data_IF_090739501338
#
_entry.id   IF_090739501338
#
_cell.length_a   1.000
_cell.length_b   1.000
_cell.length_c   1.000
_cell.angle_alpha   90.00
_cell.angle_beta   90.00
_cell.angle_gamma   90.00
#
_symmetry.space_group_name_H-M   'P 1'
#
loop_
_entity.id
_entity.type
_entity.pdbx_description
1 polymer ?
#
# COMPACT_ATOMS: atom_id res chain seq x y z
N UNK A 1 -7.56 -9.26 -3.85
CA UNK A 1 -6.27 -10.23 -3.51
C UNK A 1 -4.70 -10.15 -3.50
N UNK A 2 -4.52 -10.23 -2.98
CA UNK A 2 -3.22 -10.33 -2.46
C UNK A 2 -2.25 -10.77 -3.84
N UNK A 3 -1.10 -10.39 -4.36
CA UNK A 3 -0.52 -10.80 -5.59
C UNK A 3 0.27 -12.60 -4.44
N UNK A 4 0.37 -13.57 -4.98
CA UNK A 4 0.76 -15.15 -5.03
C UNK A 4 -0.28 -15.61 -4.10
N UNK A 5 -1.63 -15.14 -3.92
CA UNK A 5 -2.87 -15.52 -3.20
C UNK A 5 -3.18 -16.64 -4.57
N UNK A 6 -3.88 -17.61 -4.07
CA UNK A 6 -4.48 -18.26 -4.98
C UNK A 6 -6.00 -18.02 -5.01
N UNK A 7 -6.10 -17.60 -5.90
CA UNK A 7 -7.74 -17.40 -6.70
C UNK A 7 -8.61 -18.27 -6.84
N UNK A 8 -9.73 -18.51 -6.53
CA UNK A 8 -10.22 -19.62 -6.08
C UNK A 8 -11.66 -19.10 -7.18
N UNK A 9 -11.84 -19.66 -8.75
CA UNK A 9 -12.26 -19.51 -9.92
C UNK A 9 -13.54 -20.73 -9.33
N UNK A 10 -14.69 -20.22 -9.77
CA UNK A 10 -16.36 -20.59 -9.63
C UNK A 10 -16.88 -20.67 -10.99
N UNK A 11 -17.16 -21.67 -11.69
CA UNK A 11 -17.87 -21.96 -12.84
C UNK A 11 -18.77 -22.29 -13.33
N UNK A 12 -20.42 -21.63 -13.43
CA UNK A 12 -21.28 -22.43 -13.31
C UNK A 12 -21.95 -22.85 -14.64
N UNK A 13 -21.69 -24.14 -15.02
CA UNK A 13 -22.45 -24.41 -16.78
C UNK A 13 -23.56 -24.87 -16.08
N UNK A 14 -24.30 -24.28 -17.30
CA UNK A 14 -25.53 -24.83 -17.56
C UNK A 14 -25.79 -25.56 -18.83
N UNK A 15 -25.95 -26.86 -18.91
CA UNK A 15 -26.57 -27.56 -20.06
C UNK A 15 -27.73 -27.50 -20.24
N UNK A 16 -28.50 -27.23 -21.72
CA UNK A 16 -29.47 -27.25 -22.16
C UNK A 16 -29.56 -28.15 -23.17
N UNK A 17 -28.96 -28.97 -23.45
CA UNK A 17 -28.89 -30.32 -24.17
C UNK A 17 -29.74 -31.47 -23.88
N UNK A 18 -30.46 -31.92 -24.64
CA UNK A 18 -31.71 -33.12 -24.46
C UNK A 18 -30.26 -34.56 -24.37
N UNK A 19 -29.57 -34.45 -24.95
CA UNK A 19 -28.68 -35.90 -24.69
C UNK A 19 -27.16 -35.14 -23.65
N UNK A 20 -26.88 -36.63 -23.20
CA UNK A 20 -25.74 -36.08 -22.07
C UNK A 20 -24.07 -35.65 -23.03
N UNK A 21 -22.98 -35.19 -22.83
CA UNK A 21 -22.24 -34.56 -23.26
C UNK A 21 -21.25 -34.93 -22.90
N UNK A 22 -19.93 -35.65 -23.48
CA UNK A 22 -18.78 -36.54 -22.95
C UNK A 22 -17.39 -35.96 -23.05
N UNK A 23 -16.60 -36.04 -22.39
CA UNK A 23 -15.77 -35.81 -22.97
C UNK A 23 -15.37 -34.22 -23.25
N UNK A 24 -15.94 -33.39 -22.31
CA UNK A 24 -15.62 -31.83 -22.17
C UNK A 24 -14.54 -31.32 -21.83
N UNK A 25 -13.53 -30.38 -22.59
CA UNK A 25 -12.56 -29.63 -22.11
C UNK A 25 -13.07 -28.51 -22.06
N UNK A 26 -12.70 -27.90 -20.94
CA UNK A 26 -12.81 -26.57 -20.73
C UNK A 26 -11.16 -25.80 -20.43
N UNK A 27 -11.12 -24.29 -21.38
CA UNK A 27 -10.46 -23.81 -21.15
C UNK A 27 -10.51 -22.58 -21.12
N UNK A 28 -9.79 -22.15 -20.01
CA UNK A 28 -10.12 -20.41 -19.28
C UNK A 28 -9.04 -19.67 -19.97
N UNK A 29 -8.58 -18.92 -20.16
CA UNK A 29 -7.47 -18.05 -20.34
C UNK A 29 -7.85 -17.07 -19.04
N UNK A 30 -6.26 -17.37 -18.30
CA UNK A 30 -5.73 -16.16 -17.31
C UNK A 30 -4.77 -15.42 -17.40
N UNK A 31 -5.27 -14.34 -17.82
CA UNK A 31 -4.02 -13.15 -18.50
C UNK A 31 -3.00 -12.89 -17.04
N UNK A 32 -3.37 -13.96 -15.73
CA UNK A 32 -2.61 -12.86 -14.54
C UNK A 32 -1.34 -14.26 -14.42
N UNK A 33 -1.45 -15.85 -15.20
CA UNK A 33 -0.79 -16.78 -14.85
C UNK A 33 0.07 -16.84 -15.77
N UNK A 34 1.46 -17.24 -15.23
CA UNK A 34 2.49 -17.33 -15.96
C UNK A 34 2.73 -18.21 -16.71
N UNK A 35 3.43 -17.69 -18.13
CA UNK A 35 3.21 -17.99 -19.95
C UNK A 35 2.29 -20.09 -19.62
N UNK A 36 2.92 -20.45 -19.16
CA UNK A 36 3.03 -21.87 -19.17
C UNK A 36 1.34 -22.22 -18.93
N UNK A 37 0.68 -21.65 -18.07
CA UNK A 37 -0.26 -21.94 -17.22
C UNK A 37 -1.45 -20.77 -17.33
N UNK A 38 -1.11 -19.63 -18.24
CA UNK A 38 -2.19 -18.90 -18.85
C UNK A 38 -3.71 -19.79 -19.63
N UNK A 39 -3.36 -21.03 -20.00
CA UNK A 39 -4.42 -21.98 -20.52
C UNK A 39 -5.08 -22.81 -19.24
N UNK A 40 -6.17 -22.19 -18.51
CA UNK A 40 -6.15 -23.49 -17.05
C UNK A 40 -7.22 -24.41 -18.30
N UNK A 41 -7.00 -25.74 -17.99
CA UNK A 41 -7.94 -26.67 -18.87
C UNK A 41 -8.09 -27.47 -17.48
N UNK A 42 -9.68 -27.80 -17.33
CA UNK A 42 -10.51 -28.71 -16.66
C UNK A 42 -11.27 -29.68 -17.44
N UNK A 43 -10.74 -30.91 -17.61
CA UNK A 43 -11.29 -32.13 -18.15
C UNK A 43 -12.68 -32.55 -17.16
N UNK A 44 -13.53 -32.67 -18.49
CA UNK A 44 -14.99 -33.51 -17.50
C UNK A 44 -15.30 -34.92 -18.33
N UNK A 45 -15.32 -35.53 -17.73
CA UNK A 45 -15.84 -36.56 -18.38
C UNK A 45 -16.99 -37.17 -19.02
N UNK A 46 -18.00 -36.65 -18.39
CA UNK A 46 -19.43 -36.88 -18.31
C UNK A 46 -20.35 -35.97 -17.43
N UNK A 47 -21.57 -35.12 -18.52
CA UNK A 47 -22.20 -34.69 -17.72
C UNK A 47 -23.69 -34.97 -18.00
N UNK A 48 -24.71 -35.42 -17.35
CA UNK A 48 -25.47 -35.47 -17.61
C UNK A 48 -27.37 -34.51 -18.59
N UNK A 49 -27.71 -35.02 -18.81
CA UNK A 49 -28.54 -34.15 -20.02
C UNK A 49 -29.23 -33.31 -18.71
N UNK A 50 -29.55 -31.79 -19.39
CA UNK A 50 -30.33 -30.59 -18.28
C UNK A 50 -29.80 -30.53 -17.10
N UNK A 51 -28.11 -30.70 -16.97
CA UNK A 51 -27.92 -30.25 -15.72
C UNK A 51 -27.44 -29.38 -15.71
N UNK A 52 -26.80 -28.64 -14.47
CA UNK A 52 -25.90 -28.08 -13.84
C UNK A 52 -25.00 -28.37 -12.97
N UNK A 53 -23.76 -27.91 -13.76
CA UNK A 53 -22.77 -28.40 -12.53
C UNK A 53 -21.49 -27.12 -12.72
N UNK A 54 -21.36 -26.85 -11.04
CA UNK A 54 -20.00 -26.13 -10.28
C UNK A 54 -19.08 -26.65 -10.81
N UNK A 55 -18.06 -26.25 -11.66
CA UNK A 55 -16.46 -26.23 -11.59
C UNK A 55 -15.50 -25.11 -10.66
N UNK A 56 -14.79 -25.77 -10.04
CA UNK A 56 -13.62 -24.95 -9.03
C UNK A 56 -12.51 -25.38 -9.76
N UNK A 57 -11.85 -24.18 -10.20
CA UNK A 57 -10.01 -24.08 -10.37
C UNK A 57 -9.69 -22.79 -9.69
N UNK A 58 -8.19 -23.72 -9.60
CA UNK A 58 -7.09 -22.28 -8.98
C UNK A 58 -6.22 -22.02 -10.15
N UNK A 59 -6.03 -20.52 -9.40
CA UNK A 59 -4.96 -19.81 -9.95
C UNK A 59 -3.98 -19.27 -9.49
N UNK A 60 -2.95 -18.69 -9.23
CA UNK A 60 -1.55 -18.00 -8.68
C UNK A 60 -1.61 -16.85 -9.58
N UNK A 61 -1.81 -15.68 -9.28
CA UNK A 61 -1.23 -14.14 -9.80
C UNK A 61 0.25 -14.10 -9.06
N UNK A 62 1.29 -14.09 -9.88
CA UNK A 62 2.72 -13.89 -9.55
C UNK A 62 2.57 -12.64 -8.81
N UNK A 63 2.35 -11.67 -9.98
CA UNK A 63 2.28 -10.47 -9.82
C UNK A 63 1.44 -9.44 -9.59
N UNK A 64 1.55 -8.28 -9.21
CA UNK A 64 0.48 -7.64 -9.15
C UNK A 64 -0.07 -7.07 -10.28
N UNK A 65 -1.63 -6.46 -10.44
CA UNK A 65 -1.76 -6.21 -11.68
C UNK A 65 -3.68 -6.02 -11.41
N UNK A 66 -4.03 -5.45 -12.88
CA UNK A 66 -5.37 -5.42 -13.07
C UNK A 66 -5.28 -6.92 -14.18
N UNK A 67 -5.97 -8.01 -13.67
CA UNK A 67 -6.16 -8.66 -15.03
C UNK A 67 -7.76 -9.18 -15.61
N UNK A 68 -7.78 -9.93 -16.96
CA UNK A 68 -9.05 -10.40 -17.18
C UNK A 68 -8.72 -12.25 -17.02
N UNK A 69 -9.90 -12.47 -16.87
CA UNK A 69 -10.23 -13.57 -16.99
C UNK A 69 -11.04 -14.29 -18.15
N UNK A 70 -10.89 -14.90 -19.04
CA UNK A 70 -11.23 -15.22 -20.53
C UNK A 70 -10.93 -14.96 -20.80
N UNK A 71 -11.26 -15.03 -22.91
CA UNK A 71 -12.41 -15.83 -22.57
C UNK A 71 -12.23 -17.42 -22.68
N UNK A 72 -13.61 -18.10 -22.17
CA UNK A 72 -13.99 -19.55 -21.89
C UNK A 72 -13.91 -20.16 -23.01
N UNK A 73 -13.12 -21.27 -23.46
CA UNK A 73 -13.04 -21.86 -24.59
C UNK A 73 -13.98 -23.18 -24.10
N UNK A 74 -15.03 -23.97 -24.35
CA UNK A 74 -15.33 -25.33 -24.57
C UNK A 74 -14.98 -26.47 -25.67
N UNK A 75 -14.61 -27.19 -25.44
CA UNK A 75 -14.36 -28.50 -26.34
C UNK A 75 -15.05 -29.88 -26.09
N UNK A 76 -16.14 -30.53 -27.26
CA UNK A 76 -16.71 -31.45 -26.54
C UNK A 76 -16.40 -32.36 -28.11
N UNK A 77 -15.94 -33.20 -27.16
CA UNK A 77 -15.56 -34.36 -28.22
C UNK A 77 -16.52 -35.50 -28.32
N UNK A 78 -16.78 -36.37 -29.12
CA UNK A 78 -17.92 -37.49 -29.33
C UNK A 78 -17.16 -38.45 -28.64
N UNK A 79 -17.76 -39.67 -28.02
CA UNK A 79 -17.65 -40.48 -27.14
C UNK A 79 -16.17 -41.08 -27.31
N UNK A 80 -16.10 -41.81 -28.60
CA UNK A 80 -14.76 -42.15 -29.15
C UNK A 80 -13.77 -41.46 -29.29
N UNK A 81 -13.90 -40.04 -29.27
CA UNK A 81 -12.71 -39.22 -29.60
C UNK A 81 -12.47 -38.44 -30.98
N UNK A 82 -13.25 -38.79 -31.54
CA UNK A 82 -12.94 -38.78 -33.30
C UNK A 82 -13.20 -37.17 -33.87
N UNK A 83 -13.96 -36.70 -33.23
CA UNK A 83 -14.88 -35.40 -33.41
C UNK A 83 -14.49 -34.43 -32.82
N UNK A 84 -14.69 -33.37 -32.60
CA UNK A 84 -14.91 -32.18 -31.35
C UNK A 84 -15.37 -30.54 -32.02
N UNK A 85 -16.33 -30.53 -31.23
CA UNK A 85 -17.01 -29.19 -31.49
C UNK A 85 -16.28 -28.02 -30.05
N UNK A 86 -15.87 -27.43 -31.04
CA UNK A 86 -15.32 -26.13 -30.13
C UNK A 86 -16.42 -25.00 -29.87
N UNK A 87 -16.51 -24.77 -28.90
CA UNK A 87 -17.34 -23.36 -28.57
C UNK A 87 -17.03 -22.20 -27.84
N UNK A 88 -16.53 -20.81 -28.16
CA UNK A 88 -16.55 -19.88 -27.33
C UNK A 88 -17.24 -19.20 -27.05
N UNK A 89 -16.79 -18.82 -25.46
CA UNK A 89 -17.73 -17.65 -24.87
C UNK A 89 -17.06 -16.78 -24.20
N UNK A 90 -17.23 -15.40 -24.62
CA UNK A 90 -16.89 -14.38 -24.37
C UNK A 90 -17.18 -13.81 -22.91
N UNK A 91 -17.06 -14.21 -22.16
CA UNK A 91 -17.04 -13.78 -20.95
C UNK A 91 -16.22 -13.43 -19.98
N UNK A 92 -16.03 -12.44 -19.34
CA UNK A 92 -15.18 -11.80 -19.19
C UNK A 92 -15.02 -11.18 -17.67
N UNK A 93 -13.77 -11.80 -16.65
CA UNK A 93 -14.00 -11.30 -15.40
C UNK A 93 -12.73 -10.86 -15.18
N UNK A 94 -13.23 -9.08 -14.66
CA UNK A 94 -12.09 -8.77 -13.97
C UNK A 94 -11.27 -8.98 -12.45
N UNK A 95 -10.12 -8.93 -12.12
CA UNK A 95 -9.32 -9.33 -11.21
C UNK A 95 -8.41 -8.29 -10.43
N UNK A 96 -8.45 -7.60 -9.70
CA UNK A 96 -7.38 -6.40 -8.85
C UNK A 96 -6.69 -7.62 -8.28
N UNK A 97 -5.41 -7.57 -8.68
CA UNK A 97 -4.25 -7.95 -7.59
C UNK A 97 -3.57 -7.11 -6.87
N UNK A 98 -3.13 -7.50 -5.58
CA UNK A 98 -2.80 -6.06 -4.61
C UNK A 98 -1.60 -6.28 -4.54
N UNK A 99 -0.75 -5.33 -4.33
CA UNK A 99 0.53 -6.03 -3.71
C UNK A 99 0.48 -6.48 -2.59
N UNK A 100 1.56 -7.08 -2.10
CA UNK A 100 1.86 -8.16 -0.75
C UNK A 100 2.23 -7.32 0.22
N UNK A 101 1.23 -6.42 1.12
CA UNK A 101 2.37 -5.60 1.86
C UNK A 101 2.75 -6.57 3.30
N UNK A 102 4.05 -5.96 4.02
CA UNK A 102 4.45 -6.70 4.81
C UNK A 102 3.82 -6.36 6.57
N UNK A 103 4.23 -6.15 7.62
CA UNK A 103 3.72 -6.05 8.57
C UNK A 103 4.40 -5.39 9.42
N UNK A 104 4.57 -3.87 9.43
CA UNK A 104 5.38 -3.21 10.12
C UNK A 104 5.42 -3.06 11.78
N UNK A 105 6.54 -3.97 12.49
CA UNK A 105 6.54 -4.12 13.99
C UNK A 105 6.66 -2.82 14.79
N UNK A 106 7.67 -1.75 14.21
CA UNK A 106 7.96 -0.47 14.66
C UNK A 106 7.60 0.74 13.97
N UNK A 107 7.16 1.84 14.27
CA UNK A 107 7.24 2.71 12.82
C UNK A 107 7.91 3.96 13.99
N UNK A 108 8.86 5.16 13.18
CA UNK A 108 9.36 6.27 13.16
C UNK A 108 7.91 7.26 14.17
N UNK A 109 8.46 7.78 15.26
CA UNK A 109 7.77 8.61 15.85
C UNK A 109 6.83 10.03 14.81
N UNK A 110 5.74 9.90 14.65
CA UNK A 110 5.05 10.93 14.35
C UNK A 110 5.11 12.00 15.16
N UNK A 111 4.91 13.45 14.19
CA UNK A 111 5.51 14.82 14.65
C UNK A 111 4.71 14.77 16.39
N UNK A 112 5.61 14.86 17.62
CA UNK A 112 5.42 15.99 18.68
C UNK A 112 4.39 15.24 19.76
N UNK A 113 4.44 13.55 19.46
CA UNK A 113 3.18 12.45 20.27
C UNK A 113 3.82 11.56 20.22
N UNK A 114 4.36 10.40 20.53
CA UNK A 114 4.41 9.11 21.20
C UNK A 114 2.43 8.47 20.60
N UNK A 115 3.11 7.53 19.64
CA UNK A 115 2.30 6.68 19.45
C UNK A 115 2.00 5.96 20.70
N UNK A 116 0.81 5.75 21.39
CA UNK A 116 1.10 4.72 22.31
C UNK A 116 1.10 3.67 21.79
N UNK A 117 2.08 3.16 23.23
CA UNK A 117 2.48 1.56 22.63
C UNK A 117 1.29 0.63 22.72
N UNK A 118 0.19 0.97 23.24
CA UNK A 118 -0.93 0.31 23.38
C UNK A 118 -2.26 0.59 22.68
N UNK A 119 -3.01 -0.22 22.34
CA UNK A 119 -3.67 -0.31 21.51
C UNK A 119 -4.91 1.09 21.38
N UNK A 120 -4.84 1.66 20.19
CA UNK A 120 -5.87 3.11 19.86
C UNK A 120 -7.29 2.39 19.74
N UNK A 121 -7.44 2.43 21.53
CA UNK A 121 -9.26 3.07 21.58
C UNK A 121 -9.71 4.17 21.16
N UNK A 122 -10.03 3.92 19.68
CA UNK A 122 -10.98 5.00 18.85
C UNK A 122 -12.36 5.23 19.48
N UNK A 123 -12.41 6.36 20.65
CA UNK A 123 -13.56 6.59 20.85
C UNK A 123 -14.02 7.39 19.62
N UNK A 124 -15.36 7.25 19.00
CA UNK A 124 -15.87 8.37 18.31
C UNK A 124 -16.99 8.92 19.36
N UNK A 125 -16.44 10.30 19.04
CA UNK A 125 -17.81 11.17 19.12
C UNK A 125 -17.36 12.69 17.96
N UNK A 126 -18.71 12.92 17.98
CA UNK A 126 -18.78 14.06 17.13
C UNK A 126 -19.11 15.21 18.28
N UNK A 127 -18.23 17.17 17.80
CA UNK A 127 -18.37 17.96 18.52
C UNK A 127 -16.74 18.90 18.95
N UNK A 128 -17.10 19.79 18.91
CA UNK A 128 -15.55 20.22 18.82
C UNK A 128 -15.04 20.77 20.25
N UNK A 129 -15.30 19.56 21.12
CA UNK A 129 -14.84 19.51 22.05
C UNK A 129 -13.95 18.44 22.57
N UNK A 130 -12.16 18.41 22.78
CA UNK A 130 -10.96 18.90 23.06
C UNK A 130 -11.67 17.33 24.23
N UNK A 131 -11.33 16.28 24.22
CA UNK A 131 -11.35 14.96 25.33
C UNK A 131 -11.03 15.81 26.75
N UNK A 132 -11.67 15.73 27.60
CA UNK A 132 -11.21 16.15 29.07
C UNK A 132 -9.82 14.58 29.52
N UNK A 133 -8.95 15.45 29.63
CA UNK A 133 -7.90 14.69 29.80
C UNK A 133 -7.60 14.94 31.54
N UNK A 134 -7.52 15.58 31.92
CA UNK A 134 -7.70 16.39 33.69
C UNK A 134 -6.97 17.48 33.74
N UNK A 135 -6.83 18.13 34.73
CA UNK A 135 -6.96 19.18 35.79
C UNK A 135 -5.29 18.98 36.37
N UNK A 136 -5.16 20.63 36.49
CA UNK A 136 -3.58 21.04 36.48
C UNK A 136 -4.12 22.50 37.12
N UNK A 137 -2.94 22.96 38.38
CA UNK A 137 -3.05 24.40 38.43
C UNK A 137 -2.81 25.04 37.46
N UNK A 138 -3.40 26.79 37.95
CA UNK A 138 -3.23 27.47 36.86
C UNK A 138 -2.13 28.04 36.62
N UNK A 139 -1.15 28.48 35.57
CA UNK A 139 -0.24 29.48 35.23
C UNK A 139 -0.49 30.30 34.86
N UNK A 140 0.16 31.41 35.04
CA UNK A 140 0.26 32.96 33.92
C UNK A 140 -0.15 32.62 32.55
N UNK A 141 -0.79 33.40 31.64
CA UNK A 141 -0.68 32.85 30.06
C UNK A 141 -1.84 31.54 29.59
N UNK A 142 -2.53 30.84 30.93
CA UNK A 142 -3.90 29.46 30.50
C UNK A 142 -5.09 30.50 30.30
N UNK A 143 -5.76 30.17 29.33
CA UNK A 143 -6.83 30.89 29.22
C UNK A 143 -8.08 30.35 30.21
N UNK A 144 -8.72 31.97 30.66
CA UNK A 144 -9.53 32.05 31.75
C UNK A 144 -10.61 31.15 31.94
N UNK A 145 -11.51 30.87 30.05
CA UNK A 145 -12.41 29.84 29.69
C UNK A 145 -12.18 28.38 30.12
N UNK A 146 -10.80 28.03 30.16
CA UNK A 146 -10.63 26.92 30.61
C UNK A 146 -10.42 26.53 32.27
N UNK A 147 -10.65 27.15 33.05
CA UNK A 147 -10.78 27.05 34.70
C UNK A 147 -11.94 26.55 35.30
N UNK A 148 -12.08 26.03 35.59
CA UNK A 148 -12.61 24.53 36.25
C UNK A 148 -13.21 25.34 37.96
N UNK A 149 -13.70 26.05 37.80
CA UNK A 149 -14.29 27.27 38.56
C UNK A 149 -15.30 26.47 40.30
N UNK A 150 -15.64 25.37 39.66
CA UNK A 150 -16.37 24.16 40.91
C UNK A 150 -15.15 23.73 42.22
N UNK A 151 -14.25 23.14 41.11
CA UNK A 151 -12.82 22.43 41.36
C UNK A 151 -11.87 23.75 42.02
N UNK A 152 -11.58 24.79 41.59
CA UNK A 152 -10.96 25.81 41.92
C UNK A 152 -11.60 26.12 43.38
N UNK A 153 -12.72 25.98 43.56
CA UNK A 153 -13.62 26.93 44.90
C UNK A 153 -13.18 25.94 45.89
N UNK A 154 -13.09 24.66 45.77
CA UNK A 154 -12.98 23.66 46.64
C UNK A 154 -11.66 23.76 47.36
N UNK A 155 -10.48 23.90 45.96
CA UNK A 155 -8.92 23.64 46.86
C UNK A 155 -8.52 25.06 47.10
N UNK A 156 -9.59 25.72 47.00
CA UNK A 156 -8.70 27.35 46.88
C UNK A 156 -7.68 27.56 46.38
N UNK A 157 -7.39 27.35 45.11
CA UNK A 157 -6.78 27.87 44.32
C UNK A 157 -7.29 27.06 42.79
N UNK A 158 -6.57 28.05 42.08
CA UNK A 158 -7.22 28.58 40.97
C UNK A 158 -6.86 27.42 39.96
N UNK A 159 -7.70 26.22 39.34
CA UNK A 159 -7.05 24.66 38.80
C UNK A 159 -7.97 25.03 37.01
N UNK A 160 -7.32 24.44 36.37
CA UNK A 160 -7.52 24.49 35.01
C UNK A 160 -8.16 22.98 34.56
N UNK A 161 -8.80 23.12 33.81
CA UNK A 161 -9.08 21.66 32.74
C UNK A 161 -8.05 21.79 31.90
N UNK A 162 -7.75 20.26 31.50
CA UNK A 162 -6.44 19.98 30.45
C UNK A 162 -7.75 19.41 29.78
N UNK A 163 -7.14 19.46 28.24
CA UNK A 163 -7.83 18.53 27.25
C UNK A 163 -6.77 18.30 26.67
N UNK A 164 -7.57 16.46 25.72
CA UNK A 164 -6.30 16.03 25.10
C UNK A 164 -6.70 16.85 23.47
N UNK A 165 -5.78 17.35 23.70
CA UNK A 165 -5.71 17.59 21.67
C UNK A 165 -6.01 16.37 21.12
N UNK A 166 -6.94 16.14 20.19
CA UNK A 166 -6.99 14.70 19.36
C UNK A 166 -6.10 15.75 18.54
N UNK A 167 -4.81 14.73 18.29
CA UNK A 167 -3.46 14.96 17.48
C UNK A 167 -4.32 14.37 16.42
N UNK A 168 -4.87 15.01 15.16
CA UNK A 168 -5.00 14.07 14.22
C UNK A 168 -4.03 13.87 13.37
N UNK A 169 -2.84 12.53 13.37
CA UNK A 169 -1.67 12.36 13.11
C UNK A 169 -2.12 12.67 11.37
N UNK A 170 -1.84 13.41 10.81
CA UNK A 170 -1.49 13.41 9.01
C UNK A 170 -0.20 12.80 8.29
N UNK A 171 -0.26 11.65 7.61
CA UNK A 171 0.75 11.74 6.74
C UNK A 171 0.29 11.84 5.36
N UNK A 172 1.23 12.81 4.80
CA UNK A 172 1.67 12.42 3.68
C UNK A 172 2.25 11.80 2.70
N UNK A 173 2.42 10.60 1.80
CA UNK A 173 3.16 9.59 1.43
C UNK A 173 3.32 10.46 -0.35
N UNK A 174 4.97 10.40 -0.05
CA UNK A 174 5.32 11.32 -1.93
C UNK A 174 6.01 10.12 -1.76
N UNK A 175 6.09 9.75 -3.23
CA UNK A 175 7.06 8.70 -4.34
C UNK A 175 7.28 8.85 -5.77
N UNK A 176 8.51 8.48 -6.31
CA UNK A 176 8.00 8.40 -7.93
C UNK A 176 8.39 7.74 -8.26
N UNK A 177 7.46 6.72 -9.24
CA UNK A 177 8.10 5.74 -10.04
C UNK A 177 8.71 6.16 -11.55
N UNK A 178 10.03 6.64 -11.58
CA UNK A 178 10.48 6.57 -12.62
C UNK A 178 10.91 5.66 -13.20
N UNK A 179 11.11 5.55 -14.61
CA UNK A 179 11.43 4.40 -15.50
C UNK A 179 13.08 4.29 -15.50
N UNK A 180 13.72 5.57 -15.55
CA UNK A 180 15.30 5.19 -15.40
C UNK A 180 16.06 5.22 -14.67
N UNK A 181 15.43 4.86 -13.23
CA UNK A 181 15.96 4.39 -11.91
C UNK A 181 15.23 2.94 -11.57
N UNK A 182 14.50 2.69 -12.06
CA UNK A 182 14.13 1.16 -12.03
C UNK A 182 15.01 0.01 -12.47
N UNK A 183 16.00 -0.58 -11.59
CA UNK A 183 16.64 -1.56 -11.70
C UNK A 183 15.91 -2.60 -11.44
N UNK A 184 16.64 -3.73 -11.90
CA UNK A 184 16.01 -5.38 -11.33
C UNK A 184 15.07 -5.74 -12.20
N UNK A 185 14.03 -7.00 -11.95
CA UNK A 185 13.40 -7.46 -12.77
C UNK A 185 12.11 -8.37 -11.82
N UNK A 186 10.86 -8.46 -12.47
CA UNK A 186 9.94 -8.88 -11.63
C UNK A 186 9.59 -8.33 -10.97
N UNK A 187 9.70 -8.89 -9.67
CA UNK A 187 9.00 -8.42 -8.29
C UNK A 187 10.76 -8.31 -6.94
N UNK A 188 11.72 -7.87 -7.74
CA UNK A 188 12.96 -8.05 -7.49
C UNK A 188 13.14 -6.17 -8.23
N UNK A 189 12.35 -5.88 -8.67
CA UNK A 189 12.59 -4.50 -9.27
C UNK A 189 12.23 -3.44 -7.98
N UNK A 190 13.01 -2.37 -8.41
CA UNK A 190 12.92 -0.92 -7.69
C UNK A 190 11.30 -0.18 -7.70
N UNK A 191 11.07 -0.34 -8.22
CA UNK A 191 9.79 -0.09 -8.45
C UNK A 191 8.64 -0.95 -7.56
N UNK A 192 8.93 -1.87 -7.73
CA UNK A 192 8.05 -3.49 -6.85
C UNK A 192 8.35 -2.92 -5.04
N UNK A 193 9.65 -3.20 -5.35
CA UNK A 193 9.86 -2.20 -3.58
C UNK A 193 9.59 -1.34 -2.93
N UNK A 194 9.21 -0.26 -3.91
CA UNK A 194 8.69 1.38 -3.80
C UNK A 194 7.21 0.44 -3.06
N UNK A 195 6.59 0.28 -4.10
CA UNK A 195 5.44 0.00 -4.22
C UNK A 195 4.56 -1.04 -2.92
N UNK A 196 6.10 -1.76 -2.49
CA UNK A 196 5.32 -2.57 -1.38
C UNK A 196 5.65 -1.79 -0.05
N UNK A 197 6.47 -1.04 0.16
CA UNK A 197 6.65 -0.07 1.29
C UNK A 197 5.78 0.75 1.39
N UNK A 198 5.10 1.57 0.47
CA UNK A 198 4.01 2.40 0.09
C UNK A 198 2.62 1.64 0.56
N UNK A 199 2.70 0.73 0.47
CA UNK A 199 1.33 -0.74 0.35
C UNK A 199 1.17 -0.67 2.00
N UNK A 200 2.58 -1.34 2.57
CA UNK A 200 2.87 -1.80 4.33
C UNK A 200 2.76 -0.49 5.10
N UNK A 201 3.63 0.82 4.72
CA UNK A 201 3.00 2.09 5.40
C UNK A 201 1.73 2.51 5.13
N UNK A 202 1.45 2.92 4.50
CA UNK A 202 -0.66 2.81 3.76
C UNK A 202 -1.37 2.44 5.37
N UNK A 203 -1.25 0.82 5.11
CA UNK A 203 -1.96 0.08 5.93
C UNK A 203 -1.51 -0.05 7.26
N UNK A 204 -0.45 0.32 7.45
CA UNK A 204 -0.06 0.16 8.85
C UNK A 204 -0.49 1.65 9.73
N UNK A 205 -0.56 2.49 9.01
CA UNK A 205 -0.70 3.98 9.11
C UNK A 205 -2.51 3.97 9.22
N UNK A 206 -3.35 3.32 8.20
CA UNK A 206 -5.18 3.54 8.18
C UNK A 206 -5.62 2.50 8.63
N UNK A 207 -4.95 1.08 9.50
CA UNK A 207 -5.41 0.28 10.44
C UNK A 207 -5.41 1.30 11.77
N UNK A 208 -4.73 2.21 12.21
CA UNK A 208 -4.34 2.95 13.34
C UNK A 208 -5.31 4.35 13.66
N UNK A 209 -6.22 4.75 12.43
CA UNK A 209 -6.80 5.64 12.29
C UNK A 209 -6.07 7.10 11.69
N UNK A 210 -4.73 6.68 11.79
CA UNK A 210 -3.68 7.92 10.81
C UNK A 210 -4.85 8.35 9.88
N UNK A 211 -4.64 9.70 9.28
CA UNK A 211 -5.06 10.47 8.38
C UNK A 211 -4.11 10.38 6.90
N UNK A 212 -4.19 10.13 6.03
CA UNK A 212 -3.06 9.23 5.21
C UNK A 212 -3.37 10.25 3.67
N UNK A 213 -2.36 10.84 3.20
CA UNK A 213 -2.43 11.39 1.55
C UNK A 213 -1.58 10.77 1.12
N UNK A 214 -1.57 10.42 -0.20
CA UNK A 214 -0.92 9.95 -0.94
C UNK A 214 -0.34 10.90 -2.47
N UNK A 215 0.68 11.25 -2.67
CA UNK A 215 0.91 12.04 -3.74
C UNK A 215 2.05 11.00 -4.39
N UNK A 216 1.82 10.75 -5.72
CA UNK A 216 2.91 10.06 -6.47
C UNK A 216 2.95 10.28 -7.45
N UNK A 217 4.23 9.97 -8.87
CA UNK A 217 3.63 10.54 -9.77
C UNK A 217 4.60 9.26 -10.98
N UNK A 218 3.65 8.35 -10.87
CA UNK A 218 3.44 7.39 -12.29
C UNK A 218 3.59 7.81 -13.58
N UNK A 219 2.43 6.79 -14.68
CA UNK A 219 2.30 7.67 -16.06
C UNK A 219 1.62 9.17 -15.67
N UNK A 220 1.23 9.30 -14.60
CA UNK A 220 0.61 10.85 -14.22
C UNK A 220 0.79 10.83 -12.67
N UNK A 221 0.52 12.41 -12.28
CA UNK A 221 0.24 12.65 -11.09
C UNK A 221 -0.74 12.19 -10.84
N UNK A 222 -0.75 11.58 -9.37
CA UNK A 222 -1.88 10.84 -8.71
C UNK A 222 -2.08 11.45 -7.37
N UNK A 223 -2.72 12.34 -7.59
CA UNK A 223 -3.05 12.42 -5.73
C UNK A 223 -4.42 12.03 -5.29
N UNK A 224 -4.31 11.16 -4.10
CA UNK A 224 -5.36 10.95 -3.26
C UNK A 224 -5.44 11.34 -1.87
N UNK A 225 -6.04 12.18 -1.92
CA UNK A 225 -6.13 13.30 -0.57
C UNK A 225 -6.21 12.76 0.80
N UNK A 226 -6.03 13.38 2.07
CA UNK A 226 -5.86 12.87 3.38
C UNK A 226 -7.60 12.31 3.56
N UNK A 227 -7.65 11.31 3.77
CA UNK A 227 -8.33 10.43 4.34
C UNK A 227 -8.15 9.46 5.21
N UNK A 228 -9.24 8.65 5.85
CA UNK A 228 -8.81 7.11 6.84
C UNK A 228 -9.91 6.02 6.53
N UNK A 229 -9.45 5.35 7.46
CA UNK A 229 -10.31 3.57 7.39
C UNK A 229 -10.20 2.66 6.35
N UNK A 230 -10.98 1.91 5.76
CA UNK A 230 -10.26 0.92 5.02
C UNK A 230 -11.14 0.63 3.46
N UNK A 231 -12.11 1.96 3.30
CA UNK A 231 -12.66 2.46 1.87
C UNK A 231 -11.16 2.72 1.51
N UNK A 232 -10.53 4.09 2.38
CA UNK A 232 -8.88 4.86 1.91
C UNK A 232 -8.37 3.55 1.42
N UNK A 233 -7.76 2.51 2.23
CA UNK A 233 -6.91 1.54 2.20
C UNK A 233 -7.12 0.66 0.50
N UNK A 234 -8.25 0.58 0.55
CA UNK A 234 -8.70 0.05 -1.07
C UNK A 234 -8.47 1.06 -1.59
N UNK A 235 -8.69 2.37 -1.87
CA UNK A 235 -7.95 3.11 -3.18
C UNK A 235 -6.86 3.34 -3.13
N UNK A 236 -6.04 2.90 -2.35
CA UNK A 236 -4.86 3.82 -2.46
C UNK A 236 -3.92 2.19 -2.77
N UNK A 237 -4.68 0.59 -2.62
CA UNK A 237 -4.62 -0.63 -2.93
C UNK A 237 -4.67 -0.51 -4.43
N UNK A 238 -6.02 -0.40 -4.84
CA UNK A 238 -6.30 0.55 -6.35
C UNK A 238 -5.02 0.88 -7.04
N UNK A 239 -5.08 2.01 -6.46
CA UNK A 239 -4.04 2.78 -7.05
C UNK A 239 -2.64 1.86 -7.66
N UNK A 240 -1.84 1.46 -6.47
CA UNK A 240 -0.81 0.89 -6.28
C UNK A 240 -1.27 -0.66 -7.43
N UNK A 241 -2.10 -1.31 -7.35
CA UNK A 241 -2.20 -2.36 -8.48
C UNK A 241 -1.73 -2.23 -9.65
N UNK A 242 -1.76 -0.81 -10.18
CA UNK A 242 -1.90 -0.66 -11.42
C UNK A 242 -1.16 0.50 -11.96
N UNK A 243 -0.06 1.07 -10.54
CA UNK A 243 1.16 2.00 -10.54
C UNK A 243 2.30 1.42 -11.37
N UNK A 244 2.63 1.74 -12.46
CA UNK A 244 3.75 1.58 -13.40
C UNK A 244 5.44 2.63 -13.35
N UNK A 245 6.29 2.23 -13.42
CA UNK A 245 7.48 3.08 -13.30
C UNK A 245 7.91 3.84 -14.77
N UNK A 246 6.79 4.35 -15.04
CA UNK A 246 6.34 5.36 -16.60
C UNK A 246 6.42 6.87 -15.95
N UNK A 247 7.63 6.94 -15.07
CA UNK A 247 7.79 8.65 -14.61
C UNK A 247 7.88 9.21 -15.04
N UNK A 248 8.00 10.65 -15.81
CA UNK A 248 8.38 11.37 -17.24
C UNK A 248 9.13 12.54 -16.20
N UNK A 249 8.98 12.60 -15.24
CA UNK A 249 9.39 13.98 -14.02
C UNK A 249 10.19 13.46 -12.61
N UNK A 250 11.26 14.01 -12.72
CA UNK A 250 12.12 14.07 -11.29
C UNK A 250 11.32 14.13 -9.98
N UNK A 251 11.58 13.83 -9.05
CA UNK A 251 10.48 14.33 -7.92
C UNK A 251 11.22 15.45 -7.20
N UNK A 252 11.89 16.21 -7.80
CA UNK A 252 11.76 17.54 -6.89
C UNK A 252 10.85 18.12 -8.07
N UNK A 253 10.68 18.11 -9.17
CA UNK A 253 8.91 18.92 -9.89
C UNK A 253 7.76 18.28 -8.86
N UNK A 254 7.64 17.10 -8.93
CA UNK A 254 6.49 16.16 -7.92
C UNK A 254 6.45 17.46 -6.89
N UNK A 255 7.76 17.26 -6.02
CA UNK A 255 7.37 18.42 -4.79
C UNK A 255 7.17 19.73 -4.65
N UNK A 256 7.93 20.15 -5.74
CA UNK A 256 7.62 21.64 -5.89
C UNK A 256 5.86 21.81 -6.36
N UNK A 257 5.43 21.12 -7.26
CA UNK A 257 4.03 20.79 -7.74
C UNK A 257 2.98 20.88 -6.15
N UNK A 258 3.74 20.29 -5.01
CA UNK A 258 2.58 19.44 -4.11
C UNK A 258 3.04 20.25 -3.08
N UNK A 259 4.33 21.00 -2.63
CA UNK A 259 4.93 21.55 -1.52
C UNK A 259 3.42 22.41 -0.87
N UNK A 260 3.02 23.14 -1.42
CA UNK A 260 2.05 24.35 -0.82
C UNK A 260 0.83 23.55 0.11
N UNK A 261 0.37 22.39 -0.57
CA UNK A 261 -0.52 21.70 0.37
C UNK A 261 0.18 20.85 1.19
N UNK A 262 1.04 20.33 1.18
CA UNK A 262 1.50 19.69 2.44
C UNK A 262 1.10 20.70 3.51
N UNK A 263 0.55 20.29 4.49
CA UNK A 263 -0.10 21.11 6.12
C UNK A 263 1.02 21.35 6.98
N UNK A 264 1.18 22.13 7.92
CA UNK A 264 2.12 23.00 8.38
C UNK A 264 2.21 22.05 10.06
N UNK A 265 1.82 20.64 10.43
CA UNK A 265 1.40 20.02 11.42
C UNK A 265 1.40 18.51 11.09
N UNK A 266 1.94 18.20 9.90
CA UNK A 266 2.10 17.05 9.41
C UNK A 266 3.21 16.21 9.21
N UNK A 267 2.79 14.73 9.14
CA UNK A 267 5.07 14.02 8.77
C UNK A 267 4.40 13.79 6.89
N UNK A 268 5.80 14.25 6.68
CA UNK A 268 5.97 14.06 5.32
C UNK A 268 6.70 12.67 5.40
N UNK A 269 5.97 11.68 4.68
CA UNK A 269 7.06 10.16 4.14
C UNK A 269 7.24 10.66 2.90
N UNK A 270 8.47 10.47 2.71
CA UNK A 270 8.93 9.79 1.43
C UNK A 270 9.71 8.63 0.90
N UNK A 271 9.16 7.97 -0.27
CA UNK A 271 9.95 6.79 -0.79
C UNK A 271 10.97 7.26 -1.89
N UNK A 272 12.24 7.34 -1.91
CA UNK A 272 13.38 7.62 -2.59
C UNK A 272 14.49 6.88 -3.00
N UNK A 273 14.67 7.27 -4.06
CA UNK A 273 16.32 6.26 -4.77
C UNK A 273 17.24 6.99 -4.50
N UNK A 274 18.27 6.62 -4.22
CA UNK A 274 19.65 7.03 -3.84
C UNK A 274 19.74 8.37 -4.77
N UNK A 275 19.49 8.11 -6.42
CA UNK A 275 19.56 9.15 -7.35
C UNK A 275 18.86 10.29 -6.53
N UNK A 276 17.84 10.51 -5.95
CA UNK A 276 16.83 11.32 -5.54
C UNK A 276 17.34 12.45 -4.32
N UNK A 277 18.27 11.87 -3.91
CA UNK A 277 19.06 12.14 -2.93
C UNK A 277 19.44 14.00 -2.82
N UNK A 278 19.69 14.22 -4.34
CA UNK A 278 19.72 15.89 -4.25
C UNK A 278 18.99 16.64 -3.90
N UNK A 279 17.35 16.35 -4.45
CA UNK A 279 16.23 16.64 -4.03
C UNK A 279 16.10 17.02 -2.34
N UNK A 280 16.39 16.30 -1.33
CA UNK A 280 16.79 15.86 -0.17
C UNK A 280 16.49 17.31 0.32
N UNK A 281 17.50 17.93 0.11
CA UNK A 281 17.41 19.51 0.78
C UNK A 281 16.54 20.51 0.28
N UNK A 282 15.46 20.21 -1.04
CA UNK A 282 14.69 21.07 -1.36
C UNK A 282 13.35 21.09 -0.42
N UNK A 283 13.19 19.55 0.03
CA UNK A 283 12.30 18.81 0.82
C UNK A 283 12.83 19.36 2.32
N UNK A 284 13.44 19.22 2.79
CA UNK A 284 14.23 19.41 4.17
C UNK A 284 13.95 21.31 4.54
N UNK A 285 14.02 21.78 3.38
CA UNK A 285 13.46 23.30 3.80
C UNK A 285 12.31 23.41 4.28
N UNK A 286 11.59 22.32 3.83
CA UNK A 286 10.17 22.07 4.95
C UNK A 286 10.06 22.08 6.28
N UNK A 287 11.27 21.53 6.75
CA UNK A 287 11.34 21.09 8.22
C UNK A 287 10.75 22.83 9.17
N UNK A 288 11.15 23.71 8.24
CA UNK A 288 10.91 24.91 8.86
C UNK A 288 9.35 25.63 9.36
N UNK A 289 8.33 24.58 8.92
CA UNK A 289 7.14 24.85 8.92
C UNK A 289 6.74 23.67 9.30
N UNK A 290 7.42 23.18 10.75
CA UNK A 290 7.06 21.72 12.51
C UNK A 290 6.48 20.75 11.23
N UNK A 291 7.29 20.57 10.14
CA UNK A 291 6.47 19.31 9.28
C UNK A 291 8.31 18.10 9.87
N UNK A 292 7.03 16.67 10.36
CA UNK A 292 8.32 15.89 10.75
C UNK A 292 8.64 15.01 9.35
N UNK A 293 9.71 14.75 9.23
CA UNK A 293 10.11 14.03 8.23
C UNK A 293 10.72 12.71 7.81
N UNK A 294 10.36 11.97 7.42
CA UNK A 294 10.75 10.17 7.37
C UNK A 294 11.07 9.97 5.95
N UNK A 295 12.60 10.15 5.46
CA UNK A 295 13.00 9.58 4.25
C UNK A 295 12.99 7.86 4.46
N UNK A 296 12.66 7.01 3.29
CA UNK A 296 12.95 5.87 2.92
C UNK A 296 13.58 5.66 2.02
N UNK A 297 14.75 5.28 1.61
CA UNK A 297 15.90 5.53 0.53
C UNK A 297 16.17 4.38 0.26
N UNK A 298 15.60 3.83 -0.91
CA UNK A 298 16.24 2.97 -2.02
C UNK A 298 17.65 2.63 -2.53
N UNK A 299 18.40 1.92 -1.86
CA UNK A 299 19.83 1.70 -2.53
C UNK A 299 19.76 1.26 -3.96
N UNK A 300 19.71 2.29 -5.08
CA UNK A 300 19.10 1.63 -6.46
C UNK A 300 20.45 0.80 -7.13
N UNK A 301 21.81 0.78 -7.12
CA UNK A 301 23.29 -0.33 -7.02
C UNK A 301 22.27 -1.75 -6.55
N UNK A 302 21.95 -2.00 -5.47
CA UNK A 302 22.06 -3.26 -4.99
C UNK A 302 21.02 -4.31 -5.62
N UNK A 303 19.67 -3.47 -7.07
CA UNK A 303 18.99 -4.11 -7.16
C UNK A 303 19.20 -4.29 -9.09
N UNK A 304 20.63 -4.03 -9.30
CA UNK A 304 21.63 -4.35 -10.33
C UNK A 304 22.19 -5.89 -10.60
N UNK A 305 21.83 -6.42 -11.75
CA UNK A 305 21.96 -7.67 -12.00
C UNK A 305 22.79 -8.45 -11.37
N UNK A 306 24.20 -7.65 -11.13
CA UNK A 306 25.47 -8.05 -10.75
C UNK A 306 25.75 -8.01 -9.81
N UNK A 307 24.94 -7.20 -8.81
CA UNK A 307 24.90 -7.29 -7.34
C UNK A 307 24.71 -8.08 -6.37
N UNK A 308 25.93 -8.48 -5.44
CA UNK A 308 26.04 -9.49 -4.54
C UNK A 308 24.92 -8.75 -3.79
N UNK A 309 24.03 -9.98 -3.05
CA UNK A 309 22.82 -10.09 -1.83
C UNK A 309 24.24 -9.71 -0.84
N UNK A 310 23.48 -8.68 -0.35
CA UNK A 310 24.13 -7.79 1.10
C UNK A 310 25.18 -7.02 0.97
N UNK A 311 25.85 -6.48 0.02
CA UNK A 311 26.67 -5.77 -0.37
C UNK A 311 25.86 -3.94 -0.30
N UNK A 312 24.92 -4.20 0.27
CA UNK A 312 24.10 -2.91 1.02
C UNK A 312 24.26 -2.62 1.95
N UNK A 313 25.21 -3.85 2.91
CA UNK A 313 25.31 -3.30 4.35
C UNK A 313 26.68 -2.81 4.65
N UNK A 314 27.88 -2.80 3.90
CA UNK A 314 28.72 -2.17 4.03
C UNK A 314 29.03 -0.58 3.98
N UNK A 315 27.99 0.23 3.25
CA UNK A 315 28.19 1.35 2.66
C UNK A 315 26.63 2.46 3.56
N UNK A 316 26.61 1.65 4.50
CA UNK A 316 25.37 2.16 5.49
C UNK A 316 26.05 3.15 6.38
N UNK A 317 27.13 3.16 6.78
CA UNK A 317 28.13 4.26 7.24
C UNK A 317 28.56 5.42 6.17
N UNK A 318 28.62 5.19 4.84
CA UNK A 318 29.54 5.92 4.04
C UNK A 318 28.31 6.88 3.63
N UNK A 319 27.11 6.55 3.49
CA UNK A 319 25.97 7.45 2.83
C UNK A 319 24.99 7.97 3.93
N UNK A 320 25.52 8.00 5.10
CA UNK A 320 24.43 8.94 5.95
C UNK A 320 25.03 10.33 6.12
N UNK A 321 24.87 11.52 5.00
CA UNK A 321 24.79 12.77 5.10
C UNK A 321 23.78 13.13 6.55
N UNK A 322 24.41 13.71 7.33
CA UNK A 322 23.44 14.25 8.67
C UNK A 322 23.06 15.04 8.12
N UNK A 323 21.89 15.05 7.16
CA UNK A 323 20.28 16.01 7.08
C UNK A 323 20.05 16.11 8.19
N UNK A 324 20.67 17.21 9.18
CA UNK A 324 19.81 18.25 9.80
C UNK A 324 19.02 17.22 10.72
N UNK A 325 19.76 16.30 11.47
CA UNK A 325 18.85 15.63 12.58
C UNK A 325 17.82 14.66 12.28
N UNK A 326 17.47 14.48 10.67
CA UNK A 326 16.15 13.48 10.37
C UNK A 326 17.34 12.30 9.70
N UNK A 327 17.06 11.36 10.57
CA UNK A 327 17.24 9.40 10.37
C UNK A 327 17.16 9.41 9.11
N UNK A 328 17.41 8.93 8.01
CA UNK A 328 16.79 8.30 6.75
C UNK A 328 16.68 6.53 6.86
N UNK A 329 15.71 6.31 6.27
CA UNK A 329 15.66 4.40 6.45
C UNK A 329 16.36 3.69 4.96
N UNK A 330 17.30 3.15 4.76
CA UNK A 330 17.63 2.86 3.66
C UNK A 330 17.18 0.99 3.59
N UNK A 331 16.81 0.85 2.22
CA UNK A 331 16.45 -0.12 1.20
C UNK A 331 17.17 -0.08 0.61
N UNK A 332 17.37 -2.11 0.60
CA UNK A 332 18.05 -2.59 -0.29
C UNK A 332 17.45 -4.20 -0.43
N UNK A 333 18.54 -4.45 -1.82
CA UNK A 333 17.86 -5.91 -2.68
C UNK A 333 17.61 -6.96 -1.18
N UNK A 334 16.89 -7.38 -0.64
CA UNK A 334 16.53 -8.80 0.07
C UNK A 334 17.39 -8.00 1.11
N UNK A 335 16.72 -6.77 1.82
CA UNK A 335 16.03 -7.22 3.16
C UNK A 335 15.43 -7.22 3.59
N UNK A 336 15.22 -7.80 5.09
CA UNK A 336 14.43 -7.85 5.91
C UNK A 336 13.72 -7.00 6.33
N UNK A 337 12.22 -7.16 5.91
CA UNK A 337 11.26 -6.27 6.07
C UNK A 337 10.81 -5.94 7.37
N UNK A 338 10.85 -6.86 8.38
CA UNK A 338 10.55 -7.18 9.75
C UNK A 338 11.17 -5.95 10.41
N UNK A 339 12.69 -5.64 10.13
CA UNK A 339 13.85 -4.87 10.72
C UNK A 339 13.82 -3.63 9.73
N UNK A 340 13.11 -3.05 8.64
CA UNK A 340 13.31 -1.91 7.93
C UNK A 340 13.12 -0.28 8.63
N UNK A 341 11.87 -0.74 10.12
CA UNK A 341 11.96 0.59 10.75
C UNK A 341 12.87 0.25 12.68
N UNK A 342 13.39 -0.83 12.01
CA UNK A 342 14.24 -0.91 13.65
C UNK A 342 15.37 0.42 13.87
N UNK A 343 15.76 0.63 15.04
CA UNK A 343 16.62 1.79 15.02
C UNK A 343 18.28 1.18 14.65
N UNK A 344 18.32 -0.01 14.69
CA UNK A 344 19.49 -1.05 14.24
C UNK A 344 19.69 -1.61 12.75
N UNK A 345 18.34 -1.17 12.37
CA UNK A 345 17.91 -2.24 10.92
C UNK A 345 18.51 -1.00 9.98
#
# INVERSE_FOLDING_TARGET
>A
MDEEDTLHITTEIKIKSVIPLFNLVLTDYLSCAEDSNKNNTVLIDFFKAKSTTVILYNCICPLRGKYRIGPMCIYFFDPLGLFFIKKTFNIYSEVHVYPKAFNILKFPSLSKGILPWFGIETTRISGDDDDFFGVREYKPGDPIKRIHWALSAKKNSLIVKQYQRQSFYRVTILFNLSNENNFGYGKESVAEYMIKIVASIAKYLLTRDVSVEVIAHAEEIVHLPFNRGMDHLEDIFRFLSIARPESKIGLGEVFESFSHRISDDSTLLTVLTDQDIVYLSQIISLSARNISFIPVILLTHTFHPEARIGEGLAEKSSLIPELNNVRPVYVYRGINWEELFSPYG
#
